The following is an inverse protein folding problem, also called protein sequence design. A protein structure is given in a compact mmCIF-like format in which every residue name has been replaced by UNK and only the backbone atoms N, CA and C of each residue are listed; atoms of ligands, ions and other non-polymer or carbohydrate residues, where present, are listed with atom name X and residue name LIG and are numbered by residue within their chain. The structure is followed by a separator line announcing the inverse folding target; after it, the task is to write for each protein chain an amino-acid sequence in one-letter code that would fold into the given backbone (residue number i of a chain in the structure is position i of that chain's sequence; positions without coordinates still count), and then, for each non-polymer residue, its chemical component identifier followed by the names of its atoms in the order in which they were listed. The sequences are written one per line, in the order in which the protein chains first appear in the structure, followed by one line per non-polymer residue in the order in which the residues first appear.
data_IF_500683380471
#
_entry.id   IF_500683380471
#
_cell.length_a   1.000
_cell.length_b   1.000
_cell.length_c   1.000
_cell.angle_alpha   90.00
_cell.angle_beta   90.00
_cell.angle_gamma   90.00
#
_symmetry.space_group_name_H-M   'P 1'
#
loop_
_entity.id
_entity.type
_entity.pdbx_description
1 polymer ?
#
# COMPACT_ATOMS: atom_id res chain seq x y z
N UNK A 1 26.03 -56.41 11.12
CA UNK A 1 26.43 -55.62 10.23
C UNK A 1 25.66 -54.30 10.43
N UNK A 2 25.82 -53.36 11.25
CA UNK A 2 25.46 -52.38 11.16
C UNK A 2 25.04 -51.21 11.00
N UNK A 3 23.87 -50.76 10.38
CA UNK A 3 23.82 -49.39 9.46
C UNK A 3 23.67 -48.56 10.17
N UNK A 4 24.91 -47.87 10.08
CA UNK A 4 25.03 -46.35 10.26
C UNK A 4 24.04 -45.38 9.07
N UNK A 5 23.40 -44.83 9.92
CA UNK A 5 22.57 -43.66 9.22
C UNK A 5 23.37 -42.28 9.05
N UNK A 6 23.89 -41.99 8.22
CA UNK A 6 24.10 -40.58 8.17
C UNK A 6 23.27 -39.17 8.53
N UNK A 7 24.21 -38.89 9.49
CA UNK A 7 23.70 -37.82 10.11
C UNK A 7 23.42 -36.05 9.90
N UNK A 8 22.30 -35.45 9.46
CA UNK A 8 21.94 -34.67 8.58
C UNK A 8 22.43 -33.43 9.60
N UNK A 9 23.15 -32.23 8.38
CA UNK A 9 23.59 -30.90 9.60
C UNK A 9 22.70 -30.38 10.47
N UNK A 10 23.31 -29.97 11.29
CA UNK A 10 22.65 -29.66 12.73
C UNK A 10 22.01 -28.48 12.53
N UNK A 11 20.65 -28.19 13.42
CA UNK A 11 19.79 -27.25 13.12
C UNK A 11 20.42 -25.76 13.05
N UNK A 12 21.49 -25.70 13.68
CA UNK A 12 22.23 -24.57 14.60
C UNK A 12 23.39 -24.53 13.37
N UNK A 13 23.45 -25.05 11.86
CA UNK A 13 24.59 -25.33 10.93
C UNK A 13 23.76 -24.52 10.46
N UNK A 14 22.16 -24.58 10.10
CA UNK A 14 21.18 -23.89 9.14
C UNK A 14 20.92 -22.69 9.21
N UNK A 15 21.09 -22.18 10.76
CA UNK A 15 20.09 -20.84 10.99
C UNK A 15 21.78 -20.10 10.99
N UNK A 16 22.86 -20.60 10.71
CA UNK A 16 24.45 -20.00 10.42
C UNK A 16 24.28 -19.41 9.04
N UNK A 17 23.68 -20.86 8.22
CA UNK A 17 23.81 -20.18 6.91
C UNK A 17 23.16 -19.06 6.03
N UNK A 18 21.70 -19.53 6.87
CA UNK A 18 20.53 -18.51 6.59
C UNK A 18 21.08 -16.86 6.85
N UNK A 19 21.60 -17.13 8.18
CA UNK A 19 21.63 -15.12 8.02
C UNK A 19 23.11 -14.81 7.29
N UNK A 20 24.44 -15.77 6.67
CA UNK A 20 25.33 -15.68 5.86
C UNK A 20 24.73 -14.65 4.69
N UNK A 21 23.70 -16.08 4.09
CA UNK A 21 22.91 -15.64 2.95
C UNK A 21 22.17 -14.08 3.41
N UNK A 22 21.66 -13.69 4.27
CA UNK A 22 20.69 -12.82 4.87
C UNK A 22 21.94 -11.29 4.86
N UNK A 23 23.07 -11.69 5.44
CA UNK A 23 23.72 -10.97 5.47
C UNK A 23 24.33 -10.23 3.89
N UNK A 24 24.90 -11.63 2.95
CA UNK A 24 25.31 -11.19 1.64
C UNK A 24 24.05 -10.35 0.89
N UNK A 25 23.13 -10.55 1.07
CA UNK A 25 21.68 -10.32 0.51
C UNK A 25 21.69 -8.59 0.63
N UNK A 26 22.15 -8.10 2.19
CA UNK A 26 21.68 -7.03 2.18
C UNK A 26 22.97 -5.98 1.91
N UNK A 27 24.12 -6.60 1.45
CA UNK A 27 25.22 -5.97 1.29
C UNK A 27 24.95 -5.87 -0.22
N UNK A 28 24.10 -6.71 -1.14
CA UNK A 28 24.03 -6.54 -2.12
C UNK A 28 23.15 -5.50 -2.60
N UNK A 29 22.12 -4.99 -1.58
CA UNK A 29 21.16 -4.29 -2.08
C UNK A 29 21.61 -2.70 -2.09
N UNK A 30 22.51 -2.54 -0.51
CA UNK A 30 23.33 -0.88 -0.21
C UNK A 30 24.02 -1.11 -1.06
N UNK A 31 24.89 -2.16 -2.45
CA UNK A 31 25.54 -1.30 -3.18
C UNK A 31 24.75 -1.78 -4.90
N UNK A 32 23.69 -1.86 -4.32
CA UNK A 32 22.92 -1.50 -6.15
C UNK A 32 23.73 -0.42 -6.73
N UNK A 33 23.58 -0.41 -8.07
CA UNK A 33 24.28 0.29 -8.97
C UNK A 33 23.27 1.21 -9.36
N UNK A 34 22.73 2.38 -9.49
CA UNK A 34 21.87 3.56 -9.52
C UNK A 34 21.14 2.71 -10.61
N UNK A 35 19.70 2.85 -11.06
CA UNK A 35 19.04 2.47 -11.69
C UNK A 35 19.05 3.92 -12.87
N UNK A 36 20.12 3.62 -13.66
CA UNK A 36 20.45 4.87 -15.09
C UNK A 36 18.86 5.42 -15.54
N UNK A 37 18.00 4.81 -15.61
CA UNK A 37 16.35 4.88 -16.52
C UNK A 37 15.66 4.51 -15.79
N UNK A 38 14.84 5.04 -14.82
CA UNK A 38 13.90 4.35 -13.95
C UNK A 38 12.83 4.23 -14.74
N UNK A 39 12.52 5.12 -15.62
CA UNK A 39 11.10 5.52 -16.30
C UNK A 39 10.47 4.18 -16.99
N UNK A 40 12.59 3.02 -17.21
CA UNK A 40 11.84 1.98 -18.34
C UNK A 40 11.30 0.68 -17.12
N UNK A 41 11.67 0.78 -15.95
CA UNK A 41 10.90 -0.30 -15.01
C UNK A 41 9.53 -0.29 -14.64
N UNK A 42 8.75 0.94 -15.05
CA UNK A 42 7.56 1.02 -15.19
C UNK A 42 7.06 1.46 -16.94
N UNK A 43 6.43 0.22 -17.62
CA UNK A 43 6.29 0.68 -18.62
C UNK A 43 4.67 1.43 -18.65
N UNK A 44 4.13 1.32 -18.09
CA UNK A 44 2.87 2.12 -17.88
C UNK A 44 2.46 3.16 -16.54
N UNK A 45 3.48 3.55 -16.02
CA UNK A 45 3.37 4.64 -14.80
C UNK A 45 3.01 5.85 -15.74
N UNK A 46 1.60 6.30 -15.50
CA UNK A 46 0.88 7.44 -15.69
C UNK A 46 1.56 8.79 -15.72
N UNK A 47 2.55 8.54 -14.64
CA UNK A 47 3.46 10.07 -14.84
C UNK A 47 4.40 10.08 -15.96
N UNK A 48 4.98 9.11 -16.40
CA UNK A 48 5.45 9.00 -17.85
C UNK A 48 4.95 9.15 -19.43
N UNK A 49 3.85 9.61 -19.15
CA UNK A 49 2.97 10.01 -20.46
C UNK A 49 3.04 11.33 -21.13
N UNK A 50 4.41 11.76 -20.64
CA UNK A 50 4.65 13.24 -21.44
C UNK A 50 5.82 13.80 -21.77
N UNK A 51 6.89 12.88 -21.42
CA UNK A 51 8.00 13.33 -21.66
C UNK A 51 8.70 13.00 -22.97
N UNK A 52 8.69 13.72 -24.25
CA UNK A 52 9.06 14.46 -24.95
C UNK A 52 9.83 15.35 -25.19
N UNK A 53 11.12 15.83 -24.90
CA UNK A 53 12.24 17.16 -25.53
C UNK A 53 12.68 17.50 -24.29
N UNK A 54 13.95 17.52 -24.58
CA UNK A 54 14.88 18.43 -23.42
C UNK A 54 14.60 19.99 -23.37
N UNK A 55 14.82 20.20 -22.00
CA UNK A 55 16.02 21.26 -21.58
C UNK A 55 16.76 21.13 -20.20
N UNK A 56 17.84 21.20 -20.19
CA UNK A 56 18.88 21.53 -18.98
C UNK A 56 18.36 22.70 -18.05
N UNK A 57 18.47 22.51 -16.87
CA UNK A 57 18.80 23.61 -15.69
C UNK A 57 18.92 23.01 -14.71
N UNK A 58 20.25 23.02 -14.37
CA UNK A 58 20.50 22.73 -13.06
C UNK A 58 20.04 23.49 -12.12
N UNK A 59 19.83 22.92 -11.05
CA UNK A 59 19.80 23.48 -9.29
C UNK A 59 20.35 22.96 -8.69
N UNK A 60 21.74 23.94 -7.97
CA UNK A 60 22.37 23.57 -6.51
C UNK A 60 21.79 23.27 -5.24
N UNK A 61 22.61 22.62 -4.99
CA UNK A 61 22.53 22.50 -2.73
C UNK A 61 21.88 23.90 -2.54
N UNK A 62 21.02 23.81 -1.25
CA UNK A 62 21.43 23.81 0.31
C UNK A 62 21.02 23.02 1.16
N UNK A 63 21.54 22.38 1.63
CA UNK A 63 21.04 21.37 2.83
C UNK A 63 21.27 22.44 3.89
N UNK A 64 19.96 22.18 4.88
CA UNK A 64 20.15 23.19 6.35
C UNK A 64 19.92 21.87 7.08
N UNK A 65 20.73 22.18 8.43
CA UNK A 65 20.12 20.99 9.23
C UNK A 65 18.94 21.37 10.17
N UNK A 66 18.02 20.81 10.03
CA UNK A 66 17.05 20.35 11.52
C UNK A 66 17.52 20.44 12.40
N UNK A 67 17.25 21.81 13.50
CA UNK A 67 17.84 21.76 14.84
C UNK A 67 16.29 21.27 15.21
N UNK A 68 16.14 20.70 16.07
CA UNK A 68 15.28 19.75 16.82
C UNK A 68 15.22 20.63 17.79
N UNK A 69 14.12 21.42 17.74
CA UNK A 69 13.44 22.64 18.04
C UNK A 69 12.06 21.58 19.03
N UNK A 70 12.03 20.72 19.89
CA UNK A 70 11.26 20.66 20.60
C UNK A 70 10.32 21.69 21.29
N UNK A 71 9.40 22.25 20.46
CA UNK A 71 8.44 22.96 20.69
C UNK A 71 7.27 21.49 21.36
N UNK A 72 6.61 21.82 22.59
CA UNK A 72 5.53 21.26 22.85
C UNK A 72 4.65 21.95 21.80
N UNK A 73 3.91 20.79 21.08
CA UNK A 73 3.41 20.80 20.07
C UNK A 73 1.65 21.24 20.64
N UNK A 74 1.35 22.31 21.26
CA UNK A 74 -0.31 22.17 21.80
C UNK A 74 -1.16 21.55 20.86
N UNK A 75 -1.45 20.00 21.01
CA UNK A 75 -2.77 19.48 20.51
C UNK A 75 -4.09 20.41 19.59
N UNK A 76 -4.07 21.10 18.81
CA UNK A 76 -5.59 21.24 18.62
C UNK A 76 -6.36 20.49 19.25
N UNK A 77 -7.47 21.06 20.31
CA UNK A 77 -8.33 20.43 20.64
C UNK A 77 -9.17 19.58 19.18
N UNK A 78 -9.48 20.50 18.57
CA UNK A 78 -10.22 20.73 16.97
C UNK A 78 -9.68 19.45 15.99
N UNK A 79 -8.70 19.42 16.39
CA UNK A 79 -8.10 18.28 15.38
C UNK A 79 -8.12 16.68 15.07
N UNK A 80 -8.84 16.23 14.10
CA UNK A 80 -9.38 15.37 14.08
C UNK A 80 -8.17 13.73 13.80
N UNK A 81 -7.04 14.87 12.98
CA UNK A 81 -6.19 13.37 13.09
C UNK A 81 -5.80 12.76 14.25
N UNK A 82 -5.46 11.63 14.51
CA UNK A 82 -5.53 10.93 15.39
C UNK A 82 -6.38 10.50 16.61
N UNK A 83 -7.24 10.84 16.43
CA UNK A 83 -8.50 10.89 17.50
C UNK A 83 -9.48 10.08 16.40
N UNK A 84 -10.91 9.80 16.84
CA UNK A 84 -11.81 9.22 16.74
C UNK A 84 -13.61 9.99 17.61
N UNK A 85 -12.97 11.07 18.02
CA UNK A 85 -14.40 11.63 18.91
C UNK A 85 -14.98 12.28 17.77
N UNK A 86 -14.72 12.56 16.68
CA UNK A 86 -15.94 12.65 15.11
C UNK A 86 -16.72 11.88 14.86
N UNK A 87 -16.24 10.60 14.64
CA UNK A 87 -17.17 9.60 14.45
C UNK A 87 -18.44 9.38 15.22
N UNK A 88 -19.42 9.11 14.12
CA UNK A 88 -21.18 9.49 15.15
C UNK A 88 -21.76 7.65 14.41
N UNK A 89 -20.58 6.83 13.93
CA UNK A 89 -21.58 5.70 13.34
C UNK A 89 -20.71 4.29 14.17
N UNK A 90 -19.42 4.46 15.52
CA UNK A 90 -18.90 4.27 16.36
C UNK A 90 -18.02 3.08 15.45
N UNK A 91 -18.17 2.95 13.58
CA UNK A 91 -16.93 1.96 13.30
C UNK A 91 -15.85 2.58 12.69
N UNK A 92 -15.29 3.78 12.27
CA UNK A 92 -14.54 4.50 12.20
C UNK A 92 -13.33 4.17 12.92
N UNK A 93 -12.37 4.34 12.14
CA UNK A 93 -10.87 4.60 12.88
C UNK A 93 -9.70 5.70 13.07
N UNK A 94 -8.68 5.92 13.46
CA UNK A 94 -8.11 7.15 13.65
C UNK A 94 -7.60 7.28 12.31
N UNK A 95 -7.39 8.28 11.64
CA UNK A 95 -6.80 8.57 10.60
C UNK A 95 -5.43 9.48 10.27
N UNK A 96 -4.64 9.38 9.80
CA UNK A 96 -3.47 10.19 9.45
C UNK A 96 -3.25 11.29 9.46
N UNK A 97 -4.44 11.86 8.35
CA UNK A 97 -4.82 12.88 7.87
C UNK A 97 -6.35 13.39 8.19
N UNK A 98 -6.43 14.69 7.83
CA UNK A 98 -8.10 15.78 8.21
C UNK A 98 -8.43 15.01 7.40
N UNK A 99 -8.27 15.10 6.23
CA UNK A 99 -8.81 14.90 4.84
C UNK A 99 -9.83 13.24 4.98
N UNK A 100 -9.24 12.39 5.96
CA UNK A 100 -9.61 11.14 6.05
C UNK A 100 -10.11 11.03 7.13
N UNK A 101 -10.66 12.21 7.97
CA UNK A 101 -10.97 11.57 8.97
C UNK A 101 -12.26 12.15 9.03
N UNK A 102 -13.03 11.38 8.01
CA UNK A 102 -14.69 11.35 7.60
C UNK A 102 -15.55 10.56 7.98
N UNK A 103 -16.84 10.55 8.83
CA UNK A 103 -18.17 9.99 8.99
C UNK A 103 -18.70 9.68 7.96
N UNK A 104 -19.17 8.26 8.01
CA UNK A 104 -20.63 7.82 6.68
C UNK A 104 -21.76 8.86 7.33
N UNK A 105 -22.15 8.99 8.27
CA UNK A 105 -23.25 9.73 9.28
C UNK A 105 -22.88 11.70 8.58
N UNK A 106 -21.39 11.95 8.69
CA UNK A 106 -21.44 13.25 8.01
C UNK A 106 -22.00 13.93 6.86
N UNK A 107 -21.65 12.75 5.66
CA UNK A 107 -21.52 13.09 4.19
C UNK A 107 -23.47 12.81 3.90
N UNK A 108 -24.44 13.51 3.99
CA UNK A 108 -25.64 13.23 3.33
C UNK A 108 -26.17 12.53 2.84
N UNK A 109 -25.16 12.38 1.28
CA UNK A 109 -25.29 11.31 0.21
C UNK A 109 -25.26 9.98 0.80
N UNK A 110 -23.50 9.74 1.81
CA UNK A 110 -23.56 8.97 2.04
C UNK A 110 -24.74 7.84 3.09
N UNK A 111 -25.43 8.87 3.94
CA UNK A 111 -26.15 8.91 5.25
C UNK A 111 -27.69 8.36 4.58
N UNK A 112 -27.67 8.85 3.43
CA UNK A 112 -29.43 8.61 2.58
C UNK A 112 -28.90 6.96 2.14
N UNK A 113 -27.43 6.37 1.84
CA UNK A 113 -27.45 4.69 1.45
C UNK A 113 -27.17 3.83 2.94
N UNK A 114 -27.62 4.52 4.24
CA UNK A 114 -27.68 3.56 5.03
C UNK A 114 -28.57 2.91 5.38
N UNK A 115 -28.81 1.60 5.69
CA UNK A 115 -30.72 1.43 6.24
C UNK A 115 -30.84 1.69 7.26
N UNK A 116 -32.29 1.68 6.96
CA UNK A 116 -33.35 2.79 8.34
C UNK A 116 -32.83 1.89 9.28
N UNK A 117 -32.63 0.65 9.80
CA UNK A 117 -32.42 -0.17 11.31
C UNK A 117 -30.85 -0.19 11.47
N UNK A 118 -29.97 0.76 10.74
CA UNK A 118 -28.49 0.75 10.93
C UNK A 118 -28.03 1.94 10.82
N UNK A 119 -26.92 1.99 12.01
CA UNK A 119 -25.99 3.04 12.18
C UNK A 119 -24.83 3.49 11.31
N UNK A 120 -24.56 2.62 10.62
CA UNK A 120 -23.29 2.55 9.81
C UNK A 120 -23.01 2.13 8.56
N UNK A 121 -22.96 2.61 7.35
CA UNK A 121 -22.29 2.24 5.86
C UNK A 121 -22.29 1.04 5.65
N UNK A 122 -21.57 0.52 6.55
CA UNK A 122 -21.00 -0.88 6.38
C UNK A 122 -21.95 -2.18 6.68
N UNK A 123 -23.25 -1.92 7.01
CA UNK A 123 -24.17 -2.51 7.23
C UNK A 123 -25.07 -2.59 5.81
N UNK A 124 -25.27 -1.90 4.87
CA UNK A 124 -25.34 -1.67 3.38
C UNK A 124 -24.85 -2.69 2.40
N UNK A 125 -25.52 -3.66 2.02
CA UNK A 125 -25.23 -5.04 1.51
C UNK A 125 -24.90 -4.46 -0.34
N UNK A 126 -25.22 -3.49 -0.52
CA UNK A 126 -24.97 -3.23 -2.28
C UNK A 126 -23.34 -3.08 -2.13
N UNK A 127 -22.61 -2.10 -0.94
CA UNK A 127 -21.25 -1.79 -1.12
C UNK A 127 -20.69 -3.09 -0.33
N UNK A 128 -21.12 -3.81 0.76
CA UNK A 128 -20.80 -5.32 1.18
C UNK A 128 -20.33 -6.30 -0.11
N UNK A 129 -21.30 -6.07 -0.94
CA UNK A 129 -21.28 -7.15 -2.21
C UNK A 129 -20.33 -6.38 -3.18
N UNK A 130 -20.36 -5.15 -3.70
CA UNK A 130 -19.61 -4.45 -4.60
C UNK A 130 -17.93 -4.04 -4.14
N UNK A 131 -17.63 -3.84 -3.35
CA UNK A 131 -16.31 -3.02 -2.61
C UNK A 131 -15.53 -4.03 -1.62
N UNK A 132 -16.53 -5.34 -1.04
CA UNK A 132 -15.70 -6.29 0.01
C UNK A 132 -16.03 -7.58 -0.41
N UNK A 133 -16.63 -7.87 -1.52
CA UNK A 133 -16.25 -9.17 -1.97
C UNK A 133 -15.35 -9.59 -3.01
N UNK A 134 -13.87 -10.18 -2.53
CA UNK A 134 -12.67 -10.16 -3.52
C UNK A 134 -12.91 -10.88 -5.33
N UNK A 135 -14.12 -11.31 -4.91
CA UNK A 135 -14.37 -12.33 -6.26
C UNK A 135 -14.81 -10.95 -7.76
N UNK A 136 -15.75 -10.34 -6.99
CA UNK A 136 -16.80 -9.20 -7.48
C UNK A 136 -15.98 -7.85 -8.25
N UNK A 137 -14.96 -7.23 -7.16
CA UNK A 137 -13.60 -6.55 -7.40
C UNK A 137 -12.79 -7.16 -8.07
N UNK A 138 -12.70 -8.01 -8.42
CA UNK A 138 -11.44 -8.77 -9.32
C UNK A 138 -11.79 -8.52 -10.74
N UNK A 139 -13.41 -8.99 -10.64
CA UNK A 139 -14.04 -9.02 -11.81
C UNK A 139 -14.62 -8.15 -12.34
N UNK A 140 -14.76 -6.99 -11.73
CA UNK A 140 -15.07 -5.63 -12.09
C UNK A 140 -13.95 -4.38 -12.46
N UNK A 141 -12.84 -5.06 -11.34
CA UNK A 141 -11.37 -4.31 -12.08
C UNK A 141 -10.86 -4.85 -13.68
N UNK A 142 -10.79 -6.49 -13.94
CA UNK A 142 -10.59 -6.97 -15.26
C UNK A 142 -11.82 -6.34 -16.47
N UNK A 143 -13.11 -6.30 -16.09
CA UNK A 143 -14.24 -5.76 -16.80
C UNK A 143 -13.86 -3.93 -17.43
N UNK A 144 -13.27 -3.24 -16.24
CA UNK A 144 -12.77 -1.98 -16.62
C UNK A 144 -11.49 -2.22 -17.30
N UNK A 145 -10.59 -3.35 -17.04
CA UNK A 145 -9.53 -3.48 -17.94
C UNK A 145 -9.64 -4.10 -19.46
N UNK A 146 -10.68 -4.45 -19.37
CA UNK A 146 -11.18 -5.13 -20.94
C UNK A 146 -11.48 -3.87 -22.04
N UNK A 147 -11.26 -2.65 -21.51
CA UNK A 147 -11.55 -1.35 -22.40
C UNK A 147 -10.45 -0.63 -22.85
N UNK A 148 -8.91 -1.57 -22.23
CA UNK A 148 -7.38 -0.99 -22.35
C UNK A 148 -6.58 -1.98 -22.65
N UNK A 149 -6.96 -3.46 -22.75
CA UNK A 149 -5.56 -4.33 -23.17
C UNK A 149 -6.19 -5.68 -23.66
N UNK A 150 -6.08 -5.97 -24.66
CA UNK A 150 -6.67 -7.47 -25.15
C UNK A 150 -6.28 -8.41 -24.22
N UNK A 151 -7.09 -9.51 -23.68
CA UNK A 151 -7.27 -10.52 -22.82
C UNK A 151 -6.24 -11.26 -22.96
N UNK A 152 -5.56 -11.89 -21.52
CA UNK A 152 -4.85 -12.61 -21.46
C UNK A 152 -5.17 -14.20 -21.76
N UNK A 153 -4.54 -14.66 -22.18
CA UNK A 153 -5.55 -16.29 -22.85
C UNK A 153 -5.52 -17.29 -22.14
N UNK A 154 -6.54 -17.20 -22.07
CA UNK A 154 -7.82 -18.87 -21.07
C UNK A 154 -6.59 -19.93 -20.55
N UNK A 155 -5.40 -20.28 -20.96
CA UNK A 155 -4.71 -21.09 -21.14
C UNK A 155 -4.13 -20.95 -19.18
N UNK A 156 -4.21 -19.93 -18.67
CA UNK A 156 -3.69 -19.03 -17.75
C UNK A 156 -4.86 -20.36 -16.58
N UNK A 157 -6.05 -19.87 -16.91
CA UNK A 157 -6.80 -19.75 -15.57
C UNK A 157 -7.32 -21.65 -15.42
N UNK A 158 -6.75 -22.91 -15.97
CA UNK A 158 -7.02 -23.99 -16.12
C UNK A 158 -6.13 -25.04 -15.55
N UNK A 159 -4.98 -24.19 -14.25
CA UNK A 159 -3.96 -25.28 -13.20
C UNK A 159 -4.42 -25.14 -12.22
#
# INVERSE_FOLDING_TARGET
MDHEEPSGPSEDDQEVESQRRWDELIHHLKNRPEVLNPGSSFPNDPRNRGMNETDSSSEEEIGNPIEESSSEIEEDPNSRIGKISWCLCGNCKEMPTEKESICCQEVEEIKRQIPEESVCITYNNEITTECTDNQRVDLNFRFADTTLRNYPNDADLLR
#
